data_IF_803522936305
#
_entry.id   IF_803522936305
#
_cell.length_a   1.000
_cell.length_b   1.000
_cell.length_c   1.000
_cell.angle_alpha   90.00
_cell.angle_beta   90.00
_cell.angle_gamma   90.00
#
_symmetry.space_group_name_H-M   'P 1'
#
loop_
_entity.id
_entity.type
_entity.pdbx_description
1 polymer ?
#
# COMPACT_ATOMS: atom_id res chain seq x y z
N UNK A 1 53.89 -94.98 36.61
CA UNK A 1 54.80 -93.93 37.31
C UNK A 1 54.02 -93.32 38.77
N UNK A 2 54.28 -94.79 39.59
CA UNK A 2 53.64 -95.29 41.28
C UNK A 2 54.21 -93.99 42.38
N UNK A 3 53.87 -93.55 42.92
CA UNK A 3 54.36 -92.57 44.27
C UNK A 3 52.87 -93.46 45.05
N UNK A 4 53.56 -94.72 46.28
CA UNK A 4 52.91 -94.92 47.02
C UNK A 4 52.46 -94.60 48.55
N UNK A 5 51.60 -93.92 48.78
CA UNK A 5 51.45 -93.07 50.04
C UNK A 5 51.56 -94.28 51.06
N UNK A 6 52.58 -94.46 51.72
CA UNK A 6 52.77 -95.33 53.31
C UNK A 6 51.23 -95.02 54.70
N UNK A 7 50.51 -95.93 54.01
CA UNK A 7 49.55 -95.41 55.41
C UNK A 7 49.78 -95.19 56.78
N UNK A 8 49.33 -94.15 57.56
CA UNK A 8 49.63 -94.57 58.88
C UNK A 8 48.70 -95.14 59.88
N UNK A 9 50.08 -96.14 60.36
CA UNK A 9 49.45 -97.16 61.63
C UNK A 9 48.34 -96.80 62.17
N UNK A 10 46.76 -97.80 61.82
CA UNK A 10 45.68 -97.82 62.85
C UNK A 10 45.65 -97.99 64.18
N UNK A 11 45.38 -96.46 64.73
CA UNK A 11 45.68 -96.65 66.37
C UNK A 11 44.17 -96.49 66.39
N UNK A 12 43.39 -97.80 67.49
CA UNK A 12 41.82 -97.89 67.49
C UNK A 12 41.72 -96.98 68.65
N UNK A 13 40.77 -96.53 68.57
CA UNK A 13 40.08 -94.77 69.28
C UNK A 13 39.93 -95.71 70.74
N UNK A 14 41.26 -95.75 71.39
CA UNK A 14 40.19 -95.92 73.03
C UNK A 14 39.36 -95.22 73.31
N UNK A 15 38.44 -96.22 73.67
CA UNK A 15 37.21 -95.52 74.17
C UNK A 15 37.03 -94.90 75.36
N UNK A 16 36.55 -93.14 75.70
CA UNK A 16 37.25 -93.13 76.79
C UNK A 16 36.68 -93.15 77.89
N UNK A 17 37.35 -93.25 79.07
CA UNK A 17 36.78 -94.25 80.16
C UNK A 17 35.42 -93.39 80.91
N UNK A 18 34.20 -94.28 80.97
CA UNK A 18 33.17 -93.63 81.74
C UNK A 18 33.61 -92.66 82.80
N UNK A 19 33.13 -91.28 82.02
CA UNK A 19 33.37 -90.39 83.37
C UNK A 19 32.22 -90.80 84.60
N UNK A 20 32.93 -90.39 85.88
CA UNK A 20 31.98 -90.53 86.86
C UNK A 20 30.97 -90.39 86.40
N UNK A 21 29.31 -90.94 87.01
CA UNK A 21 28.34 -90.71 87.36
C UNK A 21 28.08 -89.91 88.63
N UNK A 22 28.12 -88.81 87.61
CA UNK A 22 27.66 -87.25 89.06
C UNK A 22 26.52 -87.58 89.61
N UNK A 23 26.45 -87.80 90.64
CA UNK A 23 25.57 -87.50 91.48
C UNK A 23 24.61 -86.65 91.18
N UNK A 24 22.56 -86.74 90.92
CA UNK A 24 22.24 -86.36 90.91
C UNK A 24 22.33 -84.63 91.31
N UNK A 25 21.91 -84.03 92.59
CA UNK A 25 22.52 -82.71 93.11
C UNK A 25 23.45 -82.36 92.16
N UNK A 26 24.66 -82.85 91.99
CA UNK A 26 26.03 -82.50 91.28
C UNK A 26 25.80 -82.17 89.67
N UNK A 27 24.94 -82.93 88.70
CA UNK A 27 24.24 -82.73 88.13
C UNK A 27 23.26 -81.56 87.33
N UNK A 28 22.84 -81.31 88.51
CA UNK A 28 21.79 -80.14 88.53
C UNK A 28 22.71 -78.98 88.38
N UNK A 29 23.58 -78.98 89.13
CA UNK A 29 24.26 -77.43 89.01
C UNK A 29 25.41 -77.15 88.60
N UNK A 30 26.50 -78.16 87.69
CA UNK A 30 26.90 -78.22 86.55
C UNK A 30 25.82 -78.19 85.73
N UNK A 31 24.79 -78.30 85.15
CA UNK A 31 23.74 -78.15 84.15
C UNK A 31 23.80 -76.76 83.75
N UNK A 32 23.15 -76.43 85.77
CA UNK A 32 22.35 -75.26 85.88
C UNK A 32 23.28 -74.10 85.21
N UNK A 33 24.70 -73.69 85.85
CA UNK A 33 25.80 -73.44 85.82
C UNK A 33 26.22 -73.46 84.11
N UNK A 34 26.02 -74.54 83.57
CA UNK A 34 26.61 -74.47 82.00
C UNK A 34 25.28 -73.78 81.23
N UNK A 35 24.24 -73.78 81.52
CA UNK A 35 22.70 -73.30 80.91
C UNK A 35 23.24 -71.48 81.00
N UNK A 36 23.35 -71.35 82.08
CA UNK A 36 23.80 -69.59 82.54
C UNK A 36 24.90 -69.11 81.69
N UNK A 37 25.92 -69.91 81.78
CA UNK A 37 27.35 -69.52 80.71
C UNK A 37 27.00 -69.85 79.17
N UNK A 38 25.67 -70.37 78.83
CA UNK A 38 26.18 -70.13 77.58
C UNK A 38 24.58 -68.96 77.22
N UNK A 39 24.03 -68.19 78.28
CA UNK A 39 23.04 -67.55 78.37
C UNK A 39 23.39 -66.28 77.29
N UNK A 40 24.86 -65.81 77.73
CA UNK A 40 25.22 -64.30 76.90
C UNK A 40 25.37 -65.12 75.54
N UNK A 41 25.61 -66.15 75.08
CA UNK A 41 25.82 -66.27 73.82
C UNK A 41 24.73 -67.09 72.76
N UNK A 42 23.60 -67.50 73.90
CA UNK A 42 22.36 -67.21 73.45
C UNK A 42 21.79 -65.65 72.75
N UNK A 43 21.79 -64.42 73.44
CA UNK A 43 21.34 -63.08 73.73
C UNK A 43 22.35 -62.79 72.69
N UNK A 44 23.84 -62.91 72.19
CA UNK A 44 24.63 -62.26 71.31
C UNK A 44 24.06 -62.71 69.75
N UNK A 45 23.84 -64.20 69.86
CA UNK A 45 23.34 -64.69 68.31
C UNK A 45 21.56 -64.40 68.27
N UNK A 46 20.90 -63.62 69.62
CA UNK A 46 19.74 -63.17 69.03
C UNK A 46 19.79 -61.68 68.71
N UNK A 47 20.71 -61.03 69.22
CA UNK A 47 21.22 -59.55 68.90
C UNK A 47 21.77 -59.69 67.23
N UNK A 48 22.76 -60.36 67.20
CA UNK A 48 23.46 -60.73 65.74
C UNK A 48 22.11 -60.87 64.68
N UNK A 49 21.10 -61.58 64.69
CA UNK A 49 20.13 -61.96 63.77
C UNK A 49 19.20 -60.71 63.83
N UNK A 50 19.13 -59.94 65.08
CA UNK A 50 17.83 -58.91 64.60
C UNK A 50 19.04 -57.75 63.92
N UNK A 51 20.19 -57.50 64.06
CA UNK A 51 21.09 -56.54 63.47
C UNK A 51 20.78 -57.11 61.60
N UNK A 52 21.16 -58.31 61.72
CA UNK A 52 21.27 -58.96 60.30
C UNK A 52 20.25 -58.82 59.80
N UNK A 53 18.33 -58.85 60.13
CA UNK A 53 17.39 -58.70 59.32
C UNK A 53 17.07 -57.67 59.92
N UNK A 54 16.86 -56.44 60.52
CA UNK A 54 17.05 -54.97 60.46
C UNK A 54 17.87 -53.98 59.17
N UNK A 55 18.73 -54.94 58.92
CA UNK A 55 20.14 -54.32 57.88
C UNK A 55 19.47 -54.60 56.36
N UNK A 56 19.05 -55.82 56.53
CA UNK A 56 18.29 -56.78 55.27
C UNK A 56 16.97 -55.50 54.92
N UNK A 57 16.48 -55.29 55.67
CA UNK A 57 15.03 -54.51 55.72
C UNK A 57 15.20 -53.38 55.43
N UNK A 58 16.34 -52.38 55.60
CA UNK A 58 16.97 -51.15 55.00
C UNK A 58 17.34 -51.36 53.85
N UNK A 59 17.71 -52.09 54.25
CA UNK A 59 18.48 -52.46 52.29
C UNK A 59 17.42 -52.48 51.11
N UNK A 60 16.59 -53.27 51.31
CA UNK A 60 15.19 -53.88 50.70
C UNK A 60 14.45 -52.04 51.02
N UNK A 61 14.18 -51.52 51.77
CA UNK A 61 13.29 -50.38 51.66
C UNK A 61 14.20 -49.06 50.74
N UNK A 62 15.27 -48.72 50.96
CA UNK A 62 16.15 -48.22 49.77
C UNK A 62 16.46 -48.66 48.50
N UNK A 63 16.53 -50.13 48.11
CA UNK A 63 15.96 -50.21 47.19
C UNK A 63 14.79 -50.12 46.46
N UNK A 64 14.11 -50.15 46.94
CA UNK A 64 12.33 -49.64 46.61
C UNK A 64 12.68 -48.22 46.82
N UNK A 65 13.12 -47.21 46.87
CA UNK A 65 13.08 -45.68 46.90
C UNK A 65 14.04 -45.49 45.48
N UNK A 66 14.81 -46.22 45.30
CA UNK A 66 15.64 -46.19 44.47
C UNK A 66 15.34 -46.64 42.86
N UNK A 67 14.82 -47.43 42.60
CA UNK A 67 13.55 -47.76 41.38
C UNK A 67 12.61 -46.63 41.88
N UNK A 68 11.77 -46.14 42.93
CA UNK A 68 10.94 -45.08 42.47
C UNK A 68 11.70 -44.11 41.91
N UNK A 69 12.53 -43.30 42.58
CA UNK A 69 13.58 -42.41 42.31
C UNK A 69 13.94 -42.37 40.41
N UNK A 70 14.44 -43.55 40.13
CA UNK A 70 14.42 -44.04 38.87
C UNK A 70 13.18 -43.84 38.25
N UNK A 71 11.95 -44.78 38.40
CA UNK A 71 10.94 -44.60 37.47
C UNK A 71 10.33 -43.18 37.11
N UNK A 72 10.47 -42.17 38.47
CA UNK A 72 10.09 -40.70 38.39
C UNK A 72 11.49 -40.11 37.83
N UNK A 73 12.45 -40.19 37.46
CA UNK A 73 13.50 -39.42 36.28
C UNK A 73 13.20 -39.93 34.72
N UNK A 74 12.86 -41.32 34.70
CA UNK A 74 12.27 -41.41 33.23
C UNK A 74 11.00 -41.00 32.81
N UNK A 75 10.14 -40.45 33.99
CA UNK A 75 8.85 -39.74 33.73
C UNK A 75 9.17 -38.18 33.04
N UNK A 76 9.76 -37.58 33.78
CA UNK A 76 10.72 -36.65 33.96
C UNK A 76 11.28 -36.23 32.67
N UNK A 77 12.14 -37.09 31.99
CA UNK A 77 12.69 -37.15 30.41
C UNK A 77 11.92 -37.25 29.40
N UNK A 78 10.88 -38.22 29.89
CA UNK A 78 9.31 -38.33 29.07
C UNK A 78 8.79 -37.05 28.74
N UNK A 79 8.23 -36.64 29.47
CA UNK A 79 7.68 -35.18 29.64
C UNK A 79 8.90 -34.05 29.06
N UNK A 80 9.78 -34.23 29.29
CA UNK A 80 10.83 -32.75 28.25
C UNK A 80 10.85 -33.30 27.06
N UNK A 81 10.94 -34.43 26.26
CA UNK A 81 10.97 -34.96 25.26
C UNK A 81 9.87 -34.26 24.94
N UNK A 82 8.65 -34.89 25.57
CA UNK A 82 7.35 -34.56 24.60
C UNK A 82 7.34 -32.85 24.60
N UNK A 83 7.59 -31.91 25.68
CA UNK A 83 7.98 -30.25 25.90
C UNK A 83 8.35 -29.80 24.85
N UNK A 84 9.38 -30.81 24.32
CA UNK A 84 10.40 -29.83 23.23
C UNK A 84 9.78 -30.28 22.08
N UNK A 85 9.31 -31.38 21.70
CA UNK A 85 8.43 -31.35 20.43
C UNK A 85 7.31 -30.36 20.34
N UNK A 86 6.51 -30.04 21.26
CA UNK A 86 5.79 -29.05 21.74
C UNK A 86 5.97 -27.61 21.17
N UNK A 87 7.14 -27.42 21.47
CA UNK A 87 8.35 -25.75 20.90
C UNK A 87 8.62 -26.23 19.71
N UNK A 88 9.09 -27.41 19.31
CA UNK A 88 9.44 -27.20 17.76
C UNK A 88 8.69 -26.79 16.75
N UNK A 89 7.24 -27.74 17.20
CA UNK A 89 6.20 -27.18 16.21
C UNK A 89 5.54 -25.63 16.38
N UNK A 90 5.40 -25.10 17.69
CA UNK A 90 4.95 -23.56 17.81
C UNK A 90 6.20 -22.62 17.41
N UNK A 91 7.30 -22.87 17.17
CA UNK A 91 8.50 -22.16 16.18
C UNK A 91 8.09 -22.65 14.93
N UNK A 92 7.86 -23.60 14.27
CA UNK A 92 7.73 -23.62 13.16
C UNK A 92 6.21 -23.03 13.03
N UNK A 93 4.76 -23.04 13.33
CA UNK A 93 3.57 -22.36 12.88
C UNK A 93 4.18 -20.75 13.39
N UNK A 94 5.34 -20.03 14.26
CA UNK A 94 5.36 -18.67 14.21
C UNK A 94 6.04 -18.54 12.89
N UNK A 95 6.94 -19.15 12.14
CA UNK A 95 8.03 -19.14 11.19
C UNK A 95 6.82 -18.92 9.91
N UNK A 96 5.98 -20.17 9.60
CA UNK A 96 4.91 -20.11 8.53
C UNK A 96 4.48 -18.43 8.80
N UNK A 97 3.87 -18.12 10.23
CA UNK A 97 3.10 -17.09 10.10
C UNK A 97 3.51 -15.82 9.44
N UNK A 98 5.04 -15.94 9.96
CA UNK A 98 6.43 -14.61 9.56
C UNK A 98 6.11 -14.59 7.96
N UNK A 99 6.31 -15.86 7.53
CA UNK A 99 6.63 -15.93 5.93
C UNK A 99 5.65 -15.55 5.07
N UNK A 100 4.07 -16.26 5.69
CA UNK A 100 3.20 -15.50 5.42
C UNK A 100 2.74 -13.90 5.49
N UNK A 101 3.51 -13.69 6.32
CA UNK A 101 3.28 -11.54 6.74
C UNK A 101 3.93 -11.49 5.42
N UNK A 102 5.38 -11.97 5.41
CA UNK A 102 6.56 -11.22 4.95
C UNK A 102 6.10 -11.28 2.78
N UNK A 103 5.31 -12.47 2.81
CA UNK A 103 4.58 -12.60 1.41
C UNK A 103 3.66 -11.32 1.40
N UNK A 104 2.87 -11.60 2.24
CA UNK A 104 1.97 -10.08 2.14
C UNK A 104 0.66 -10.65 1.77
N UNK A 105 -0.58 -10.12 2.22
CA UNK A 105 -2.19 -10.21 1.61
C UNK A 105 -1.85 -9.61 -0.08
N UNK A 106 -1.43 -8.66 -0.03
CA UNK A 106 -1.31 -7.79 -1.31
C UNK A 106 0.10 -7.96 -2.28
N UNK A 107 -0.16 -8.69 -3.40
CA UNK A 107 1.02 -8.69 -3.98
C UNK A 107 1.79 -7.44 -4.75
N UNK A 108 1.19 -6.71 -4.76
CA UNK A 108 1.67 -5.09 -5.01
C UNK A 108 0.30 -4.15 -5.03
N UNK A 109 0.62 -3.03 -4.28
CA UNK A 109 -0.19 -1.72 -4.52
C UNK A 109 0.33 -1.14 -5.47
N UNK A 110 0.04 -0.64 -6.67
CA UNK A 110 1.07 0.61 -7.95
C UNK A 110 2.05 0.10 -7.84
N UNK A 111 2.87 -1.75 -7.93
CA UNK A 111 4.04 -1.80 -8.27
C UNK A 111 5.24 -1.90 -7.10
N UNK A 112 4.46 -1.94 -5.53
CA UNK A 112 4.98 -1.95 -4.75
C UNK A 112 4.73 -2.98 -3.63
N UNK A 113 5.58 -4.26 -3.63
CA UNK A 113 5.56 -5.32 -2.62
C UNK A 113 6.14 -5.06 -1.38
N UNK A 114 5.57 -5.92 -0.62
CA UNK A 114 5.88 -5.83 1.12
C UNK A 114 4.51 -5.56 1.71
N UNK A 115 4.93 -5.51 3.17
CA UNK A 115 3.93 -5.01 3.90
C UNK A 115 3.46 -3.52 3.59
N UNK A 116 2.24 -3.52 3.41
CA UNK A 116 2.31 -1.88 2.85
C UNK A 116 1.58 -1.00 4.45
N UNK A 117 2.43 -0.87 5.44
CA UNK A 117 2.17 -0.12 6.49
C UNK A 117 1.87 1.27 5.65
N UNK A 118 0.98 2.15 6.49
CA UNK A 118 1.33 3.35 6.30
C UNK A 118 0.21 3.72 4.49
N UNK A 119 -0.80 2.61 4.01
CA UNK A 119 -2.15 3.43 3.44
C UNK A 119 -2.28 4.47 4.47
N UNK A 120 -1.19 5.54 4.23
CA UNK A 120 -2.34 6.95 4.98
C UNK A 120 -3.40 7.26 3.87
N UNK A 121 -3.96 6.34 4.27
CA UNK A 121 -5.34 7.73 3.89
C UNK A 121 -5.01 9.09 3.87
N UNK A 122 -4.01 9.61 2.95
CA UNK A 122 -3.99 11.10 3.04
C UNK A 122 -5.06 11.48 2.22
N UNK A 123 -6.19 11.64 3.63
CA UNK A 123 -7.25 11.42 4.02
C UNK A 123 -8.25 11.43 2.08
N UNK A 124 -8.68 10.50 1.68
CA UNK A 124 -9.83 11.22 0.68
C UNK A 124 -10.44 12.06 0.97
N UNK A 125 -10.21 13.38 0.94
CA UNK A 125 -11.02 14.54 1.61
C UNK A 125 -10.35 15.80 2.15
N UNK A 126 -9.11 15.50 2.37
CA UNK A 126 -8.14 16.45 2.94
C UNK A 126 -7.82 17.66 1.70
N UNK A 127 -8.62 18.60 1.94
CA UNK A 127 -8.85 19.73 1.40
C UNK A 127 -7.82 20.86 1.60
N UNK A 128 -7.15 20.94 0.20
CA UNK A 128 -6.08 21.64 0.03
C UNK A 128 -6.09 23.49 0.09
N UNK A 129 -5.35 24.12 0.42
CA UNK A 129 -5.76 25.52 0.67
C UNK A 129 -4.64 26.18 -0.42
N UNK A 130 -4.75 27.37 -0.49
CA UNK A 130 -4.06 28.14 -1.82
C UNK A 130 -2.22 28.23 -1.61
N UNK A 131 -1.79 27.59 -0.65
CA UNK A 131 -0.14 27.79 -0.31
C UNK A 131 -0.25 26.41 -0.71
N UNK A 132 -1.01 25.29 -1.44
CA UNK A 132 -0.44 24.24 -2.67
C UNK A 132 -0.73 24.20 -4.22
N UNK A 133 0.53 23.91 -4.75
CA UNK A 133 0.16 23.95 -5.60
C UNK A 133 -0.95 22.30 -6.38
N UNK A 134 -1.39 23.00 -7.34
CA UNK A 134 -2.40 21.69 -8.37
C UNK A 134 -1.21 21.51 -8.92
N UNK A 135 -0.62 21.75 -9.43
CA UNK A 135 0.46 20.91 -10.25
C UNK A 135 0.74 19.49 -9.40
N UNK A 136 0.76 19.75 -7.75
CA UNK A 136 1.28 18.46 -7.02
C UNK A 136 0.29 17.79 -6.59
N UNK A 137 -0.68 18.19 -7.21
CA UNK A 137 -2.15 17.05 -7.26
C UNK A 137 -1.90 15.63 -8.07
N UNK A 138 -1.76 14.33 -6.87
CA UNK A 138 -1.45 13.15 -7.70
C UNK A 138 -2.29 12.41 -8.49
N UNK A 139 -1.26 11.73 -9.10
CA UNK A 139 -1.97 10.94 -10.55
C UNK A 139 -3.15 10.08 -10.18
N UNK A 140 -4.33 9.99 -10.58
CA UNK A 140 -4.97 9.07 -10.68
C UNK A 140 -6.20 9.23 -9.23
N UNK A 141 -6.34 10.45 -8.85
CA UNK A 141 -6.78 10.74 -7.56
C UNK A 141 -7.71 12.04 -7.54
N UNK A 142 -9.10 12.03 -7.15
CA UNK A 142 -9.79 13.56 -6.83
C UNK A 142 -8.94 13.82 -5.94
N UNK A 143 -8.69 15.31 -5.89
CA UNK A 143 -7.84 16.41 -5.11
C UNK A 143 -8.98 17.32 -4.58
N UNK A 144 -9.59 18.06 -4.28
CA UNK A 144 -10.19 19.32 -3.36
C UNK A 144 -9.22 20.31 -3.02
N UNK A 145 -9.13 21.61 -3.63
CA UNK A 145 -8.32 22.79 -3.28
C UNK A 145 -9.38 23.76 -2.98
N UNK A 146 -9.54 24.40 -1.60
CA UNK A 146 -10.30 25.09 -1.10
C UNK A 146 -9.99 26.24 -0.50
N UNK A 147 -9.88 27.48 -0.53
CA UNK A 147 -9.00 28.71 0.09
C UNK A 147 -10.42 29.80 -0.04
N UNK A 148 -10.23 30.99 0.92
CA UNK A 148 -11.79 31.76 1.48
C UNK A 148 -10.56 32.94 1.36
N UNK A 149 -9.53 32.97 1.16
CA UNK A 149 -9.39 34.92 0.53
C UNK A 149 -8.28 34.57 -1.07
N UNK A 150 -8.27 33.94 -1.62
CA UNK A 150 -7.97 33.92 -3.39
C UNK A 150 -7.60 32.74 -3.59
N UNK A 151 -7.04 32.72 -4.71
CA UNK A 151 -6.24 31.61 -5.40
C UNK A 151 -4.64 31.07 -5.24
N UNK A 152 -4.60 30.52 -5.39
CA UNK A 152 -3.21 29.58 -5.14
C UNK A 152 -2.65 30.37 -6.40
N UNK A 153 -0.90 30.22 -6.41
CA UNK A 153 -0.21 30.60 -7.27
C UNK A 153 -0.64 29.81 -8.84
N UNK A 154 -0.45 28.40 -8.61
CA UNK A 154 -1.31 27.98 -9.65
C UNK A 154 -2.16 27.22 -10.15
N UNK A 155 -3.47 27.63 -9.74
CA UNK A 155 -4.82 27.98 -9.76
C UNK A 155 -5.56 28.13 -11.20
N UNK A 156 -6.48 27.61 -11.78
CA UNK A 156 -6.98 28.08 -12.36
C UNK A 156 -7.71 29.70 -12.51
N UNK A 157 -7.74 30.63 -13.49
CA UNK A 157 -8.36 31.77 -13.38
C UNK A 157 -9.44 31.90 -12.13
N UNK A 158 -9.59 32.35 -10.80
CA UNK A 158 -10.84 32.13 -10.10
C UNK A 158 -11.29 33.62 -9.56
N UNK A 159 -12.10 33.26 -8.57
CA UNK A 159 -12.79 34.34 -7.39
C UNK A 159 -11.79 35.30 -7.11
N UNK A 160 -11.64 36.53 -6.60
CA UNK A 160 -10.62 36.92 -5.81
C UNK A 160 -10.95 36.86 -4.67
N UNK A 161 -11.86 36.15 -3.72
CA UNK A 161 -12.38 35.99 -2.19
C UNK A 161 -11.71 34.32 -1.99
N UNK A 162 -13.20 33.27 -2.40
CA UNK A 162 -13.15 32.18 -2.36
C UNK A 162 -13.39 31.31 -3.79
N UNK A 163 -12.00 29.95 -3.31
CA UNK A 163 -12.18 29.19 -4.82
C UNK A 163 -12.40 27.77 -4.22
N UNK A 164 -12.91 27.51 -4.93
CA UNK A 164 -12.88 25.79 -4.70
C UNK A 164 -13.02 24.81 -5.80
N UNK A 165 -11.91 24.02 -5.99
CA UNK A 165 -11.36 23.38 -7.40
C UNK A 165 -11.69 22.02 -6.71
N UNK A 166 -12.38 21.05 -7.77
CA UNK A 166 -12.07 19.75 -7.75
C UNK A 166 -10.67 19.21 -9.04
N UNK A 167 -10.24 18.40 -8.81
CA UNK A 167 -8.82 18.43 -9.64
C UNK A 167 -8.28 17.01 -9.94
N UNK A 168 -8.51 16.73 -10.96
CA UNK A 168 -7.66 15.05 -11.08
C UNK A 168 -6.84 15.13 -12.30
N UNK A 169 -5.50 14.74 -11.89
CA UNK A 169 -4.49 14.30 -12.59
C UNK A 169 -4.45 13.23 -13.51
N UNK A 170 -4.44 13.04 -14.80
CA UNK A 170 -4.60 11.54 -15.55
C UNK A 170 -3.30 11.44 -16.46
N UNK A 171 -2.93 10.37 -16.56
CA UNK A 171 -1.57 10.63 -17.68
C UNK A 171 -0.74 9.04 -17.41
N UNK A 172 0.31 9.32 -18.04
CA UNK A 172 1.55 8.02 -17.96
C UNK A 172 2.35 8.03 -16.71
N UNK A 173 3.23 9.65 -16.23
CA UNK A 173 3.98 9.79 -15.26
C UNK A 173 3.90 11.38 -15.24
N UNK A 174 4.24 11.61 -14.04
CA UNK A 174 4.46 13.20 -14.38
C UNK A 174 6.38 12.71 -13.98
N UNK A 175 7.09 11.86 -13.91
CA UNK A 175 8.45 12.04 -14.24
C UNK A 175 8.69 11.91 -15.58
N UNK A 176 7.71 11.47 -16.58
CA UNK A 176 7.89 11.56 -17.73
C UNK A 176 7.15 13.08 -18.24
N UNK A 177 6.32 13.39 -17.60
CA UNK A 177 6.20 15.26 -18.16
C UNK A 177 5.06 14.86 -19.13
N UNK A 178 4.10 13.73 -19.41
CA UNK A 178 3.16 13.98 -20.56
C UNK A 178 1.68 13.39 -18.88
N UNK A 179 1.60 14.31 -18.26
CA UNK A 179 -0.04 14.57 -17.87
C UNK A 179 -1.21 15.65 -18.22
N UNK A 180 -2.16 15.13 -18.07
CA UNK A 180 -3.27 16.11 -18.40
C UNK A 180 -3.97 16.71 -16.53
N UNK A 181 -3.91 17.84 -16.28
CA UNK A 181 -4.99 17.78 -14.82
C UNK A 181 -6.26 18.61 -15.79
N UNK A 182 -7.45 18.11 -15.17
CA UNK A 182 -8.52 18.95 -15.19
C UNK A 182 -9.31 19.24 -13.50
N UNK A 183 -9.31 20.59 -13.75
CA UNK A 183 -10.29 21.51 -12.41
C UNK A 183 -11.56 21.95 -12.70
N UNK A 184 -12.24 21.33 -11.77
CA UNK A 184 -13.95 21.97 -11.79
C UNK A 184 -13.92 22.51 -11.04
N UNK A 185 -14.71 23.56 -10.70
CA UNK A 185 -15.10 24.52 -9.66
C UNK A 185 -16.41 24.04 -9.16
N UNK A 186 -16.76 23.75 -8.10
CA UNK A 186 -17.49 23.23 -7.09
C UNK A 186 -18.18 24.74 -6.23
N UNK A 187 -18.11 25.94 -6.43
CA UNK A 187 -18.53 27.17 -5.73
C UNK A 187 -19.63 26.98 -6.08
N UNK A 188 -20.87 27.52 -5.89
CA UNK A 188 -22.50 28.00 -5.62
C UNK A 188 -22.51 29.08 -6.46
N UNK A 189 -21.57 30.15 -6.23
CA UNK A 189 -21.52 31.66 -6.74
C UNK A 189 -20.50 31.76 -7.60
N UNK A 190 -20.51 32.59 -8.53
CA UNK A 190 -19.98 33.18 -9.81
C UNK A 190 -19.06 31.74 -10.18
N UNK A 191 -18.37 31.24 -11.45
CA UNK A 191 -17.62 30.88 -12.19
C UNK A 191 -18.46 29.02 -12.20
N UNK A 192 -19.61 29.17 -11.09
CA UNK A 192 -20.33 27.65 -11.33
C UNK A 192 -20.10 26.94 -12.46
N UNK A 193 -20.01 25.52 -12.35
CA UNK A 193 -19.59 25.06 -13.48
C UNK A 193 -18.48 25.28 -14.61
N UNK A 194 -17.39 25.97 -14.13
CA UNK A 194 -16.03 26.14 -15.04
C UNK A 194 -15.32 25.49 -15.04
N UNK A 195 -14.96 24.36 -15.77
CA UNK A 195 -13.72 23.46 -16.09
C UNK A 195 -12.66 23.96 -16.44
N UNK A 196 -11.60 23.67 -16.29
CA UNK A 196 -10.49 24.12 -16.84
C UNK A 196 -9.19 22.99 -17.12
N UNK A 197 -8.53 23.08 -18.10
CA UNK A 197 -7.70 21.87 -18.33
C UNK A 197 -6.39 22.76 -18.91
N UNK A 198 -5.29 21.53 -18.82
CA UNK A 198 -3.94 22.11 -18.48
C UNK A 198 -3.17 20.89 -18.77
N UNK A 199 -1.91 20.60 -19.58
CA UNK A 199 -1.19 19.46 -20.39
C UNK A 199 0.43 20.25 -19.13
N UNK A 200 1.03 19.28 -19.21
CA UNK A 200 2.44 18.82 -19.04
C UNK A 200 3.19 18.16 -19.50
N UNK A 201 3.86 19.19 -20.44
CA UNK A 201 4.89 18.72 -20.99
C UNK A 201 6.39 18.74 -20.75
N UNK A 202 7.03 17.32 -20.72
CA UNK A 202 8.18 17.83 -19.92
C UNK A 202 8.30 18.06 -18.81
N UNK A 203 8.78 19.18 -18.00
CA UNK A 203 8.60 19.67 -16.73
C UNK A 203 7.96 21.20 -16.57
N UNK A 204 7.39 21.48 -17.70
CA UNK A 204 6.27 22.90 -18.32
C UNK A 204 5.07 22.61 -18.12
N UNK A 205 4.35 22.94 -17.04
CA UNK A 205 2.95 23.05 -17.78
C UNK A 205 2.55 24.11 -18.00
N UNK A 206 1.37 23.63 -19.12
CA UNK A 206 0.75 24.77 -20.28
C UNK A 206 -0.28 25.72 -19.25
N UNK A 207 -0.61 26.79 -19.95
CA UNK A 207 -1.43 27.75 -18.82
C UNK A 207 -3.06 26.87 -18.90
N UNK A 208 -3.89 27.07 -17.59
CA UNK A 208 -4.96 26.79 -17.94
C UNK A 208 -5.70 26.94 -18.80
N UNK A 209 -6.52 26.02 -19.58
CA UNK A 209 -7.33 26.78 -20.66
C UNK A 209 -9.23 26.14 -20.05
N UNK A 210 -9.85 27.29 -20.25
CA UNK A 210 -11.24 26.79 -20.24
C UNK A 210 -11.78 25.90 -20.71
N UNK A 211 -12.62 25.24 -20.66
CA UNK A 211 -13.26 23.87 -21.01
C UNK A 211 -14.89 24.77 -21.66
N UNK A 212 -15.27 24.91 -22.76
CA UNK A 212 -16.56 26.01 -22.58
C UNK A 212 -17.49 24.73 -22.42
N UNK A 213 -18.20 25.15 -21.66
CA UNK A 213 -19.95 24.51 -21.24
C UNK A 213 -21.45 24.71 -22.23
N UNK A 214 -21.77 24.21 -22.16
CA UNK A 214 -23.26 24.24 -22.61
C UNK A 214 -23.84 25.99 -22.58
N UNK A 215 -23.19 26.22 -21.04
CA UNK A 215 -23.51 27.15 -20.08
C UNK A 215 -22.59 28.96 -20.45
N UNK A 216 -21.46 28.40 -20.83
CA UNK A 216 -20.21 29.37 -21.18
C UNK A 216 -20.10 29.61 -22.54
N UNK A 217 -20.54 29.30 -23.29
CA UNK A 217 -20.12 29.96 -24.58
C UNK A 217 -20.61 31.19 -24.52
N UNK A 218 -19.55 32.15 -24.35
CA UNK A 218 -19.16 33.38 -24.76
C UNK A 218 -18.48 33.60 -25.76
N UNK A 219 -18.12 34.12 -27.03
CA UNK A 219 -17.57 34.81 -27.84
C UNK A 219 -16.45 35.60 -27.81
N UNK A 220 -15.23 34.94 -27.39
CA UNK A 220 -14.23 36.20 -27.40
C UNK A 220 -14.06 37.55 -27.86
N UNK A 221 -14.60 38.78 -27.86
CA UNK A 221 -14.72 39.42 -28.54
C UNK A 221 -13.48 40.60 -28.79
N UNK A 222 -13.28 41.12 -30.14
CA UNK A 222 -11.96 42.23 -30.29
C UNK A 222 -12.29 43.03 -31.24
N UNK A 223 -12.52 44.39 -30.85
CA UNK A 223 -12.77 45.73 -31.53
C UNK A 223 -11.21 46.55 -32.17
N UNK A 224 -11.41 46.59 -33.07
CA UNK A 224 -10.29 46.90 -34.00
C UNK A 224 -10.97 48.25 -35.45
N UNK A 225 -10.02 48.82 -35.51
CA UNK A 225 -10.59 50.10 -36.42
C UNK A 225 -9.35 49.58 -37.68
N UNK A 226 -9.93 49.02 -38.82
CA UNK A 226 -9.49 49.30 -39.85
C UNK A 226 -9.15 50.52 -40.77
N UNK A 227 -8.17 51.19 -40.25
CA UNK A 227 -8.25 52.58 -41.10
C UNK A 227 -6.61 52.13 -42.25
N UNK A 228 -5.97 50.83 -42.06
CA UNK A 228 -4.57 50.41 -42.86
C UNK A 228 -5.76 49.42 -44.01
N UNK A 229 -5.30 49.00 -45.08
CA UNK A 229 -5.73 48.80 -46.51
C UNK A 229 -5.70 46.82 -46.22
N UNK A 230 -5.19 46.39 -44.54
CA UNK A 230 -5.63 45.03 -44.85
C UNK A 230 -5.69 45.04 -43.02
N UNK A 231 -6.52 43.61 -42.67
CA UNK A 231 -6.48 43.62 -41.42
C UNK A 231 -6.26 41.96 -41.22
N UNK A 232 -5.56 41.46 -40.40
CA UNK A 232 -5.28 40.04 -39.92
C UNK A 232 -6.57 39.62 -38.98
N UNK A 233 -6.56 38.68 -39.04
CA UNK A 233 -8.52 38.21 -38.21
C UNK A 233 -6.99 36.63 -37.21
N UNK A 234 -6.99 37.00 -35.85
CA UNK A 234 -6.27 36.19 -35.08
C UNK A 234 -7.62 35.43 -34.23
N UNK A 235 -7.60 34.17 -34.70
CA UNK A 235 -8.59 33.42 -34.02
C UNK A 235 -7.72 32.77 -32.42
N UNK A 236 -6.95 33.02 -32.41
CA UNK A 236 -5.67 32.53 -31.22
C UNK A 236 -6.45 33.57 -30.22
N UNK A 237 -7.12 34.96 -30.51
CA UNK A 237 -7.54 36.16 -29.50
C UNK A 237 -8.86 36.63 -29.11
N UNK A 238 -9.74 35.83 -30.41
CA UNK A 238 -11.05 36.49 -30.29
C UNK A 238 -11.80 35.34 -31.48
N UNK A 239 -12.90 34.69 -31.19
CA UNK A 239 -13.49 33.96 -32.20
C UNK A 239 -14.91 34.64 -32.65
N UNK A 240 -15.17 36.12 -31.95
CA UNK A 240 -15.70 37.33 -32.85
C UNK A 240 -14.86 38.40 -33.04
N UNK A 241 -14.62 38.74 -34.20
CA UNK A 241 -13.96 39.92 -34.33
C UNK A 241 -14.53 41.17 -34.82
N UNK A 242 -14.83 42.01 -33.98
CA UNK A 242 -15.54 43.26 -34.90
C UNK A 242 -14.02 44.29 -35.60
N UNK A 243 -14.60 44.62 -36.53
CA UNK A 243 -13.53 45.09 -37.58
C UNK A 243 -14.31 46.62 -37.79
N UNK A 244 -14.12 47.73 -37.69
CA UNK A 244 -14.68 49.18 -38.26
C UNK A 244 -13.83 49.67 -39.33
N UNK A 245 -14.68 49.78 -40.35
CA UNK A 245 -14.22 49.79 -41.63
C UNK A 245 -14.10 51.15 -42.07
N UNK A 246 -13.18 52.47 -42.58
CA UNK A 246 -13.09 53.35 -42.66
C UNK A 246 -13.16 53.67 -44.30
N UNK A 247 -12.29 52.59 -44.73
CA UNK A 247 -11.77 52.63 -46.27
C UNK A 247 -11.85 51.52 -47.06
N UNK A 248 -11.26 51.40 -48.47
CA UNK A 248 -11.15 49.81 -48.68
C UNK A 248 -10.56 48.88 -47.92
N UNK A 249 -10.20 47.58 -47.62
CA UNK A 249 -9.90 46.70 -46.70
C UNK A 249 -9.68 44.98 -47.20
N UNK A 250 -8.88 44.94 -47.32
CA UNK A 250 -8.33 42.97 -47.13
C UNK A 250 -8.25 42.58 -45.96
N UNK A 251 -9.51 41.37 -45.58
CA UNK A 251 -9.35 40.57 -44.38
C UNK A 251 -8.55 39.69 -44.74
N UNK A 252 -7.78 39.61 -44.17
CA UNK A 252 -6.73 38.43 -44.21
C UNK A 252 -7.21 37.10 -42.67
N UNK A 253 -7.79 35.94 -43.35
CA UNK A 253 -7.85 35.15 -42.37
C UNK A 253 -6.68 33.86 -42.48
N UNK A 254 -6.15 33.64 -41.59
CA UNK A 254 -5.19 31.80 -41.11
C UNK A 254 -6.01 31.18 -41.79
N UNK A 255 -5.48 30.04 -42.11
CA UNK A 255 -5.78 28.78 -42.48
C UNK A 255 -6.41 28.18 -41.15
N UNK A 256 -7.96 28.03 -41.53
CA UNK A 256 -8.43 26.91 -40.80
C UNK A 256 -7.65 25.73 -40.07
N UNK A 257 -7.89 25.16 -38.73
CA UNK A 257 -7.48 24.39 -38.35
C UNK A 257 -7.64 22.87 -38.72
N UNK A 258 -9.09 22.82 -39.24
CA UNK A 258 -9.75 20.92 -39.27
C UNK A 258 -11.35 22.03 -39.53
N UNK A 259 -11.87 20.75 -40.17
CA UNK A 259 -13.37 20.90 -40.53
C UNK A 259 -13.96 20.83 -39.25
N UNK A 260 -14.96 22.26 -38.82
CA UNK A 260 -16.08 22.35 -38.15
C UNK A 260 -15.48 23.73 -37.28
N UNK A 261 -14.12 23.99 -37.52
CA UNK A 261 -13.45 25.21 -37.17
C UNK A 261 -15.17 26.81 -37.45
N UNK A 262 -15.38 27.37 -36.74
CA UNK A 262 -15.88 28.61 -36.99
C UNK A 262 -15.35 29.60 -36.59
N UNK A 263 -15.42 31.14 -37.28
CA UNK A 263 -14.82 31.85 -37.16
C UNK A 263 -16.37 33.06 -37.47
N UNK A 264 -16.71 34.24 -36.32
CA UNK A 264 -17.49 35.05 -36.70
C UNK A 264 -17.10 36.64 -36.64
N UNK A 265 -16.85 37.13 -38.00
CA UNK A 265 -16.42 38.71 -38.10
C UNK A 265 -17.90 39.43 -38.20
N UNK A 266 -18.07 40.40 -37.34
CA UNK A 266 -18.86 41.82 -37.30
C UNK A 266 -17.89 43.02 -37.55
N UNK A 267 -18.24 43.40 -38.99
CA UNK A 267 -17.93 44.04 -40.09
C UNK A 267 -18.94 45.33 -39.74
N UNK A 268 -18.24 46.78 -39.09
CA UNK A 268 -18.98 48.01 -38.79
C UNK A 268 -18.25 48.83 -39.45
N UNK A 269 -19.40 48.93 -41.01
CA UNK A 269 -19.45 49.77 -42.12
C UNK A 269 -19.22 51.35 -41.90
N UNK A 270 -18.07 52.45 -41.36
CA UNK A 270 -18.52 53.98 -41.29
C UNK A 270 -18.65 54.65 -42.41
N UNK A 271 -17.94 54.02 -43.62
CA UNK A 271 -17.97 54.73 -44.78
C UNK A 271 -18.85 53.46 -45.74
N UNK A 272 -19.46 53.57 -46.84
CA UNK A 272 -19.48 52.87 -47.73
C UNK A 272 -18.02 52.33 -48.47
N UNK A 273 -17.45 50.98 -48.59
CA UNK A 273 -15.85 50.79 -48.68
C UNK A 273 -15.75 49.12 -49.49
N UNK A 274 -15.43 48.86 -50.19
CA UNK A 274 -15.37 47.42 -50.40
C UNK A 274 -14.62 46.46 -49.46
N UNK A 275 -15.14 45.05 -49.29
CA UNK A 275 -14.17 44.57 -48.35
C UNK A 275 -13.47 43.06 -49.54
N UNK A 276 -12.25 42.85 -49.17
CA UNK A 276 -11.62 41.48 -50.13
C UNK A 276 -11.53 40.75 -48.77
N UNK A 277 -11.30 39.15 -49.60
CA UNK A 277 -10.46 38.68 -48.09
C UNK A 277 -9.73 37.90 -48.33
N UNK A 278 -8.87 37.32 -47.95
CA UNK A 278 -7.75 36.45 -48.26
C UNK A 278 -8.25 35.23 -49.16
N UNK A 279 -6.93 34.80 -49.96
CA UNK A 279 -7.37 33.35 -51.05
C UNK A 279 -7.74 31.98 -50.43
N UNK A 280 -7.88 32.16 -49.32
CA UNK A 280 -8.24 30.97 -48.65
C UNK A 280 -9.87 31.30 -47.93
N UNK A 281 -10.62 32.35 -48.21
CA UNK A 281 -12.30 32.34 -48.17
C UNK A 281 -12.66 32.17 -49.16
N UNK A 282 -13.88 31.08 -49.78
CA UNK A 282 -14.51 30.89 -50.44
C UNK A 282 -15.93 32.19 -50.14
N UNK A 283 -15.86 32.97 -51.26
CA UNK A 283 -16.65 33.89 -51.25
C UNK A 283 -18.65 33.42 -51.65
N UNK A 284 -19.93 34.07 -51.14
CA UNK A 284 -20.73 33.58 -51.23
C UNK A 284 -21.05 33.78 -52.92
N UNK A 285 -22.37 32.86 -53.61
CA UNK A 285 -22.62 33.19 -54.87
C UNK A 285 -22.64 34.41 -55.26
N UNK A 286 -22.13 35.32 -56.57
CA UNK A 286 -21.93 36.99 -56.40
C UNK A 286 -21.19 37.73 -56.05
N UNK A 287 -20.66 37.25 -54.90
CA UNK A 287 -19.38 38.09 -54.16
C UNK A 287 -19.84 38.64 -52.88
N UNK A 288 -18.78 39.20 -51.98
CA UNK A 288 -19.73 39.85 -50.85
C UNK A 288 -20.48 41.00 -51.08
N UNK A 289 -21.67 41.11 -50.50
CA UNK A 289 -22.73 41.93 -51.08
C UNK A 289 -22.01 43.72 -50.94
N UNK A 290 -22.65 44.79 -51.60
CA UNK A 290 -22.18 46.09 -51.09
C UNK A 290 -22.71 46.42 -50.06
N UNK A 291 -21.79 46.91 -48.69
CA UNK A 291 -22.52 47.27 -47.92
C UNK A 291 -22.19 48.49 -47.78
N UNK A 292 -23.56 49.03 -46.98
CA UNK A 292 -24.09 50.65 -46.89
C UNK A 292 -23.26 51.21 -45.58
N UNK A 293 -22.98 52.54 -45.93
CA UNK A 293 -22.65 53.16 -44.31
C UNK A 293 -23.23 53.27 -43.56
N UNK A 294 -22.82 52.90 -42.08
CA UNK A 294 -23.23 53.13 -40.95
C UNK A 294 -24.46 51.63 -40.62
N UNK A 295 -24.02 50.75 -41.19
CA UNK A 295 -24.06 49.39 -41.00
C UNK A 295 -23.40 48.38 -40.40
N UNK A 296 -23.59 47.60 -39.66
CA UNK A 296 -22.87 46.73 -38.93
C UNK A 296 -23.35 44.93 -39.33
N UNK A 297 -22.56 44.37 -40.07
CA UNK A 297 -22.97 42.78 -40.90
C UNK A 297 -22.65 41.89 -39.93
N UNK A 298 -22.99 40.86 -39.94
CA UNK A 298 -22.47 39.47 -39.27
C UNK A 298 -21.92 38.75 -40.44
N UNK A 299 -20.52 37.94 -40.53
CA UNK A 299 -20.61 37.31 -41.45
C UNK A 299 -19.56 35.99 -40.43
N UNK A 300 -20.14 34.84 -41.01
CA UNK A 300 -19.56 33.46 -40.32
C UNK A 300 -18.52 32.92 -41.42
N UNK A 301 -17.95 32.29 -40.56
CA UNK A 301 -16.57 31.60 -41.78
C UNK A 301 -17.02 30.61 -41.13
N UNK A 302 -17.09 29.65 -42.02
CA UNK A 302 -17.36 28.03 -41.67
C UNK A 302 -15.94 27.27 -42.70
N UNK A 303 -15.02 26.28 -41.37
CA UNK A 303 -14.16 25.43 -42.32
C UNK A 303 -14.47 24.53 -42.92
N UNK A 304 -14.31 24.06 -44.32
CA UNK A 304 -14.46 22.99 -45.06
C UNK A 304 -13.37 22.09 -45.28
N UNK A 305 -14.07 20.81 -45.34
CA UNK A 305 -12.96 19.46 -45.45
C UNK A 305 -11.65 19.78 -46.07
N UNK A 306 -11.70 20.45 -47.51
CA UNK A 306 -10.95 20.98 -48.16
C UNK A 306 -9.68 22.15 -47.55
N UNK A 307 -10.15 22.34 -46.33
CA UNK A 307 -8.60 23.25 -45.67
C UNK A 307 -9.03 24.58 -45.89
N UNK A 308 -10.34 25.12 -46.75
CA UNK A 308 -10.25 26.56 -46.89
C UNK A 308 -11.90 26.92 -46.20
N UNK A 309 -11.53 28.50 -45.81
CA UNK A 309 -12.93 28.89 -45.35
C UNK A 309 -14.49 29.07 -46.21
N UNK A 310 -15.36 28.86 -45.87
CA UNK A 310 -16.51 29.22 -46.95
C UNK A 310 -17.26 30.72 -46.09
N UNK A 311 -17.38 31.18 -46.66
CA UNK A 311 -18.30 32.74 -45.67
C UNK A 311 -19.33 32.99 -46.25
N UNK A 312 -20.22 33.24 -44.85
CA UNK A 312 -21.74 33.02 -44.91
C UNK A 312 -22.17 34.90 -44.52
N UNK A 313 -22.49 35.39 -45.83
CA UNK A 313 -23.62 36.44 -45.28
C UNK A 313 -24.95 36.80 -46.12
N UNK A 314 -25.62 36.04 -45.60
CA UNK A 314 -27.13 35.93 -45.60
C UNK A 314 -27.61 35.40 -47.19
N UNK A 315 -27.37 34.26 -47.52
CA UNK A 315 -27.50 33.81 -49.05
C UNK A 315 -27.31 32.57 -48.86
N UNK A 316 -27.40 31.86 -50.32
CA UNK A 316 -26.74 30.69 -50.86
C UNK A 316 -25.69 30.86 -51.29
N UNK A 317 -24.93 29.56 -50.83
CA UNK A 317 -23.45 29.34 -50.92
C UNK A 317 -23.20 27.99 -51.89
N UNK A 318 -22.26 28.57 -52.83
CA UNK A 318 -21.41 26.92 -53.45
C UNK A 318 -20.86 26.18 -53.06
N UNK A 319 -21.59 24.92 -52.76
CA UNK A 319 -20.79 23.90 -52.26
C UNK A 319 -19.23 23.31 -52.86
#
# INVERSE_FOLDING_TARGET
MATSLQNPAYVPPTRPAPTPMMSRPVFVTTAFNYTADQEPFRVGMNNLSSNVYSNAVYTFEQGQLAIAARNAAAGHADAAAAKAAEVDRAAADVRAALDAIEAGPVASVMGRTGVVTGLVETAIGATRNKSQLMANAPIGQWVAYSDTTGSGADWPPGHPTVNWWNVLTYGTSIAVGRVTQRASQALDTGYQGWIFERQLHDTTWGPWQRILTSRTLIESGRHLGAAAPSYTVDPSIATVNWVEVFNAVTINVPNPRGFGDQLTILISMVNASPITFSSNVKLPVGGVPALSANTITTMALIARVDGVWNLHIGGANPW
#
